data_IF_879967808110
#
_entry.id   IF_879967808110
#
_cell.length_a   1.000
_cell.length_b   1.000
_cell.length_c   1.000
_cell.angle_alpha   90.00
_cell.angle_beta   90.00
_cell.angle_gamma   90.00
#
_symmetry.space_group_name_H-M   'P 1'
#
loop_
_entity.id
_entity.type
_entity.pdbx_description
1 polymer ?
#
# COMPACT_ATOMS: atom_id res chain seq x y z
N UNK A 1 -12.26 -1.27 -9.62
CA UNK A 1 -11.94 -0.13 -8.95
C UNK A 1 -13.16 -0.38 -7.66
N UNK A 2 -12.80 -0.77 -6.93
CA UNK A 2 -13.37 -0.68 -5.73
C UNK A 2 -12.65 0.62 -4.61
N UNK A 3 -13.04 1.65 -4.97
CA UNK A 3 -12.35 2.80 -4.18
C UNK A 3 -11.97 3.27 -2.75
N UNK A 4 -11.61 2.67 -1.92
CA UNK A 4 -10.50 3.15 -1.01
C UNK A 4 -10.47 4.55 -1.09
N UNK A 5 -10.19 5.58 -2.02
CA UNK A 5 -9.82 6.95 -1.87
C UNK A 5 -10.35 7.44 -1.36
N UNK A 6 -9.46 8.53 -0.66
CA UNK A 6 -10.49 9.43 0.24
C UNK A 6 -11.03 10.65 -0.63
N UNK A 7 -12.17 10.94 -0.22
CA UNK A 7 -13.37 11.78 -0.84
C UNK A 7 -12.69 13.32 -0.15
N UNK A 8 -11.94 13.36 0.64
CA UNK A 8 -11.37 14.51 1.69
C UNK A 8 -9.87 14.52 2.06
N UNK A 9 -9.62 15.89 2.18
CA UNK A 9 -8.26 16.08 2.92
C UNK A 9 -7.31 14.93 4.01
N UNK A 10 -8.38 14.07 4.67
CA UNK A 10 -8.09 13.34 5.82
C UNK A 10 -7.87 11.62 5.22
N UNK A 11 -6.81 10.63 5.71
CA UNK A 11 -7.31 9.58 5.44
C UNK A 11 -7.98 9.02 6.18
N UNK A 12 -8.79 8.18 5.83
CA UNK A 12 -10.12 7.14 5.65
C UNK A 12 -9.06 6.08 7.11
N UNK A 13 -10.07 5.05 7.27
CA UNK A 13 -9.38 4.29 8.37
C UNK A 13 -8.69 3.33 7.53
N UNK A 14 -8.67 3.05 6.40
CA UNK A 14 -8.02 2.09 5.76
C UNK A 14 -6.07 2.86 5.51
N UNK A 15 -6.73 3.61 5.03
CA UNK A 15 -5.21 4.67 4.48
C UNK A 15 -4.61 5.11 5.86
N UNK A 16 -5.03 5.08 6.79
CA UNK A 16 -4.76 5.21 8.23
C UNK A 16 -3.94 3.69 8.99
N UNK A 17 -4.45 2.56 8.30
CA UNK A 17 -4.21 1.41 9.45
C UNK A 17 -2.62 1.09 7.97
N UNK A 18 -2.84 1.56 6.85
CA UNK A 18 -1.57 1.30 5.78
C UNK A 18 -0.15 1.88 6.04
N UNK A 19 -0.56 3.11 6.92
CA UNK A 19 0.30 4.18 7.24
C UNK A 19 1.05 3.43 8.58
N UNK A 20 0.07 3.10 9.18
CA UNK A 20 0.23 2.10 10.85
C UNK A 20 1.41 0.92 10.60
N UNK A 21 0.49 0.09 10.03
CA UNK A 21 1.41 -1.00 9.16
C UNK A 21 2.77 -0.70 8.73
N UNK A 22 2.80 0.08 7.44
CA UNK A 22 4.41 0.78 7.40
C UNK A 22 4.92 1.00 8.07
N UNK A 23 4.78 1.85 9.34
CA UNK A 23 5.61 2.47 10.19
C UNK A 23 5.89 1.57 11.19
N UNK A 24 4.78 0.40 11.66
CA UNK A 24 5.21 -1.13 12.23
C UNK A 24 6.39 -1.82 11.28
N UNK A 25 6.39 -1.65 10.14
CA UNK A 25 7.39 -2.48 9.11
C UNK A 25 8.92 -1.80 8.91
N UNK A 26 9.09 -1.03 9.60
CA UNK A 26 10.06 -0.22 9.93
C UNK A 26 11.51 -0.89 10.49
N UNK A 27 12.62 -1.29 9.71
CA UNK A 27 13.36 -1.98 10.70
C UNK A 27 14.43 -1.49 11.17
N UNK A 28 14.44 -1.58 12.55
CA UNK A 28 15.05 -0.35 13.25
C UNK A 28 16.46 -0.90 13.16
N UNK A 29 17.06 -2.16 12.49
CA UNK A 29 18.34 -1.65 11.62
C UNK A 29 19.01 -1.48 10.94
N UNK A 30 17.75 -0.98 9.79
CA UNK A 30 18.61 -0.84 8.81
C UNK A 30 19.06 0.62 9.02
N UNK A 31 20.85 0.41 8.01
CA UNK A 31 21.13 1.52 7.91
C UNK A 31 20.47 2.91 7.48
N UNK A 32 19.43 2.87 6.40
CA UNK A 32 18.43 4.00 5.99
C UNK A 32 16.95 3.62 5.56
N UNK A 33 15.94 3.89 5.59
CA UNK A 33 14.88 3.16 5.21
C UNK A 33 13.91 4.56 4.47
N UNK A 34 13.44 4.24 3.33
CA UNK A 34 12.37 5.23 2.70
C UNK A 34 10.82 4.66 2.77
N UNK A 35 9.80 5.84 2.84
CA UNK A 35 8.46 5.30 2.53
C UNK A 35 8.27 5.96 1.63
N UNK A 36 7.78 5.02 0.32
CA UNK A 36 7.31 5.27 -0.75
C UNK A 36 6.12 5.33 -0.44
N UNK A 37 5.01 6.26 -0.69
CA UNK A 37 3.39 6.24 -1.23
C UNK A 37 2.84 6.63 -2.33
N UNK A 38 2.44 5.95 -2.52
CA UNK A 38 1.31 5.97 -3.83
C UNK A 38 0.45 5.92 -3.92
N UNK A 39 -0.17 6.76 -5.19
CA UNK A 39 -1.59 6.88 -4.79
C UNK A 39 -1.90 8.46 -5.53
N UNK A 40 -2.59 8.56 -6.74
CA UNK A 40 -2.93 9.71 -7.19
C UNK A 40 -4.98 10.39 -6.89
N UNK A 41 -4.90 11.38 -7.50
CA UNK A 41 -6.34 11.86 -7.46
C UNK A 41 -7.67 10.75 -7.71
N UNK A 42 -8.11 10.16 -7.49
CA UNK A 42 -9.13 8.61 -8.03
C UNK A 42 -10.54 9.35 -7.58
N UNK A 43 -10.69 9.78 -6.09
CA UNK A 43 -11.87 9.92 -5.30
C UNK A 43 -11.97 11.51 -4.76
N UNK A 44 -10.70 12.18 -5.03
CA UNK A 44 -10.77 13.75 -4.56
C UNK A 44 -9.78 14.47 -5.20
N UNK A 45 -9.86 16.04 -4.95
CA UNK A 45 -8.71 16.79 -5.70
C UNK A 45 -7.27 16.38 -5.05
N UNK A 46 -6.78 15.83 -4.03
CA UNK A 46 -5.58 15.67 -3.55
C UNK A 46 -5.35 14.15 -3.75
N UNK A 47 -3.96 14.03 -4.37
CA UNK A 47 -3.28 12.68 -4.59
C UNK A 47 -2.93 11.95 -2.93
N UNK A 48 -3.98 10.98 -2.88
CA UNK A 48 -3.61 9.64 -1.86
C UNK A 48 -2.64 9.51 -1.07
N UNK A 49 -1.66 9.62 -1.73
CA UNK A 49 0.14 9.70 -1.44
C UNK A 49 0.63 10.78 -0.65
N UNK A 50 0.02 12.06 -0.92
CA UNK A 50 -0.04 13.22 -0.13
C UNK A 50 -0.85 13.39 1.28
N UNK A 51 -1.90 13.23 1.34
CA UNK A 51 -3.04 12.23 2.39
C UNK A 51 -1.85 11.31 3.68
N UNK A 52 -1.62 10.02 2.68
CA UNK A 52 -0.62 9.46 3.38
C UNK A 52 0.52 10.25 4.40
N UNK A 53 1.56 10.88 3.12
CA UNK A 53 2.58 11.47 3.98
C UNK A 53 2.03 12.52 4.76
N UNK A 54 0.96 13.31 5.01
CA UNK A 54 0.68 14.16 6.18
C UNK A 54 -0.01 12.86 7.29
N UNK A 55 -0.84 12.11 6.86
CA UNK A 55 -0.99 11.51 8.27
C UNK A 55 0.42 10.33 8.83
N UNK A 56 1.55 9.88 8.22
CA UNK A 56 2.75 9.28 8.92
C UNK A 56 3.37 10.33 9.40
N UNK A 57 3.58 11.73 9.11
CA UNK A 57 4.15 12.91 10.09
C UNK A 57 3.19 13.00 11.13
N UNK A 58 2.27 12.92 11.29
CA UNK A 58 1.14 12.99 12.57
C UNK A 58 1.29 11.91 13.25
N UNK A 59 1.73 10.43 12.51
CA UNK A 59 2.21 9.92 13.36
C UNK A 59 3.59 9.66 14.28
N UNK A 60 4.43 10.86 14.01
CA UNK A 60 5.70 11.18 14.63
C UNK A 60 6.77 10.45 13.23
N UNK A 61 6.71 10.26 12.33
CA UNK A 61 7.81 9.95 11.52
C UNK A 61 8.53 10.58 10.73
N UNK A 62 9.93 11.06 11.15
CA UNK A 62 10.60 12.05 10.71
C UNK A 62 11.42 11.57 9.56
N UNK A 63 11.59 10.55 9.15
CA UNK A 63 12.33 10.01 7.83
C UNK A 63 11.86 10.08 6.36
N UNK A 64 12.84 9.75 5.36
CA UNK A 64 12.44 9.99 4.21
C UNK A 64 11.34 9.42 3.79
N UNK A 65 10.69 10.34 2.89
CA UNK A 65 9.43 9.68 2.44
C UNK A 65 9.29 10.16 0.93
N UNK A 66 9.24 9.55 0.05
CA UNK A 66 8.97 9.49 -1.26
C UNK A 66 7.47 9.54 -2.06
N UNK A 67 6.64 10.53 -2.65
CA UNK A 67 5.73 10.78 -3.00
C UNK A 67 5.77 9.98 -4.53
N UNK A 68 4.73 9.23 -5.36
CA UNK A 68 4.13 8.49 -6.08
C UNK A 68 2.77 9.18 -6.24
N UNK A 69 2.80 10.15 -6.80
CA UNK A 69 1.26 11.00 -6.88
C UNK A 69 0.28 11.19 -8.33
N UNK A 70 0.92 10.15 -9.41
CA UNK A 70 0.19 9.79 -10.80
C UNK A 70 -0.71 8.59 -10.97
N UNK A 71 -0.63 7.30 -10.06
CA UNK A 71 -1.09 5.90 -10.49
C UNK A 71 -2.82 6.53 -9.58
N UNK A 72 -3.32 6.11 -10.64
CA UNK A 72 -5.02 5.62 -10.76
C UNK A 72 -5.56 4.41 -10.17
N UNK A 73 -4.43 3.00 -10.32
CA UNK A 73 -4.89 1.72 -9.71
C UNK A 73 -3.78 1.21 -9.34
N UNK A 74 -4.27 -0.24 -8.68
CA UNK A 74 -2.82 -0.86 -7.93
C UNK A 74 -1.39 -1.40 -8.83
N UNK A 75 -1.81 -1.71 -9.95
CA UNK A 75 -1.11 -2.10 -11.05
C UNK A 75 -0.30 -0.86 -11.65
N UNK A 76 -0.21 0.58 -11.49
CA UNK A 76 -0.07 1.99 -11.38
C UNK A 76 1.32 2.20 -10.64
N UNK A 77 0.46 1.70 -9.48
CA UNK A 77 1.15 1.84 -7.80
C UNK A 77 2.29 0.79 -7.91
N UNK A 78 2.39 0.07 -8.33
CA UNK A 78 3.58 -0.65 -8.85
C UNK A 78 4.49 -0.35 -9.97
N UNK A 79 3.85 -0.24 -10.89
CA UNK A 79 4.60 0.16 -12.10
C UNK A 79 5.56 1.41 -11.97
N UNK A 80 4.75 2.52 -11.15
CA UNK A 80 5.62 4.15 -10.91
C UNK A 80 6.52 3.64 -9.83
N UNK A 81 5.94 3.34 -8.72
CA UNK A 81 6.82 2.65 -7.30
C UNK A 81 8.18 1.87 -7.93
N UNK A 82 8.48 0.78 -8.98
CA UNK A 82 9.78 0.49 -9.74
C UNK A 82 11.01 1.26 -9.28
N UNK A 83 10.93 2.53 -10.72
CA UNK A 83 11.89 3.17 -10.08
C UNK A 83 12.53 4.07 -9.13
N UNK A 84 11.30 3.91 -7.60
CA UNK A 84 11.68 4.60 -6.98
C UNK A 84 12.36 3.39 -5.64
N UNK A 85 12.05 2.29 -6.34
CA UNK A 85 12.92 1.17 -5.10
C UNK A 85 13.60 0.07 -5.86
N UNK A 86 14.46 0.74 -6.80
CA UNK A 86 15.23 -0.38 -7.68
C UNK A 86 16.70 -0.33 -6.92
N UNK A 87 16.78 0.60 -6.40
CA UNK A 87 18.14 0.85 -5.21
C UNK A 87 17.90 0.29 -3.89
N UNK A 88 16.33 -0.26 -3.13
CA UNK A 88 16.39 -0.68 -1.71
C UNK A 88 17.01 -2.19 -2.14
N UNK A 89 17.77 -2.47 -0.66
CA UNK A 89 17.93 -3.81 -0.55
C UNK A 89 16.98 -4.92 -0.45
N UNK A 90 15.92 -4.20 0.24
CA UNK A 90 14.85 -5.18 1.16
C UNK A 90 13.74 -4.24 1.38
N UNK A 91 12.33 -4.75 0.25
CA UNK A 91 11.00 -4.03 -0.01
C UNK A 91 10.32 -4.76 0.40
N UNK A 92 9.45 -3.99 1.31
CA UNK A 92 8.29 -4.38 1.84
C UNK A 92 6.96 -3.97 1.69
N UNK A 93 6.05 -4.48 0.66
CA UNK A 93 4.76 -3.64 0.47
C UNK A 93 3.67 -4.03 1.37
N UNK A 94 3.28 -2.71 1.47
CA UNK A 94 1.83 -2.92 2.56
C UNK A 94 0.67 -2.39 1.91
N UNK A 95 -0.27 -2.88 2.29
CA UNK A 95 -1.83 -2.53 1.60
C UNK A 95 -2.86 -3.41 2.60
N UNK A 96 -4.02 -2.96 2.35
CA UNK A 96 -4.69 -4.48 2.56
C UNK A 96 -4.76 -5.96 1.74
N UNK A 97 -5.12 -6.80 2.27
CA UNK A 97 -4.38 -8.00 2.05
C UNK A 97 -4.69 -8.53 0.57
N UNK A 98 -5.91 -7.96 -0.42
CA UNK A 98 -5.90 -8.36 -1.51
C UNK A 98 -5.23 -7.35 -2.37
N UNK A 99 -5.23 -6.36 -2.20
CA UNK A 99 -4.33 -5.62 -3.07
C UNK A 99 -2.94 -5.67 -2.95
N UNK A 100 -1.64 -6.09 -1.46
CA UNK A 100 -0.89 -6.28 -0.70
C UNK A 100 -0.24 -7.74 -2.02
N UNK A 101 -1.29 -8.90 -2.20
CA UNK A 101 -1.04 -10.18 -2.75
C UNK A 101 -1.30 -10.29 -4.40
N UNK A 102 -1.76 -8.90 -4.67
CA UNK A 102 -2.21 -8.42 -6.54
C UNK A 102 -0.70 -7.63 -6.40
N UNK A 103 -0.52 -6.74 -6.17
CA UNK A 103 0.70 -6.23 -6.12
C UNK A 103 2.22 -6.64 -6.08
N UNK A 104 2.09 -7.55 -5.10
CA UNK A 104 3.18 -8.49 -5.01
C UNK A 104 3.89 -9.48 -6.74
N UNK A 105 2.20 -9.80 -6.88
CA UNK A 105 1.74 -10.65 -7.79
C UNK A 105 2.45 -9.82 -9.16
N UNK A 106 2.02 -8.33 -9.36
CA UNK A 106 2.80 -7.50 -10.62
C UNK A 106 4.46 -7.52 -10.86
N UNK A 107 4.80 -7.02 -9.38
CA UNK A 107 6.10 -7.03 -9.09
C UNK A 107 6.85 -8.28 -9.79
N UNK A 108 6.24 -9.21 -9.23
CA UNK A 108 6.80 -10.58 -9.67
C UNK A 108 7.21 -10.54 -11.08
N UNK A 109 5.84 -10.45 -11.39
CA UNK A 109 5.43 -10.32 -13.12
C UNK A 109 6.53 -9.51 -13.53
N UNK A 110 6.67 -8.20 -13.50
CA UNK A 110 7.36 -6.96 -14.21
C UNK A 110 9.04 -6.97 -14.17
N UNK A 111 9.19 -7.32 -12.25
CA UNK A 111 11.20 -7.47 -11.96
C UNK A 111 11.01 -8.58 -10.80
N UNK A 112 11.61 -9.55 -11.68
CA UNK A 112 11.56 -10.58 -10.43
C UNK A 112 12.78 -10.22 -9.80
N UNK A 113 14.05 -9.85 -10.35
CA UNK A 113 15.00 -9.33 -9.51
C UNK A 113 14.77 -8.54 -8.25
N UNK A 114 13.58 -7.80 -8.26
CA UNK A 114 12.91 -7.14 -7.21
C UNK A 114 12.02 -7.34 -6.19
N UNK A 115 11.41 -8.34 -6.87
CA UNK A 115 10.51 -9.22 -6.02
C UNK A 115 11.52 -10.44 -4.85
N UNK A 116 12.58 -10.91 -5.43
CA UNK A 116 13.23 -11.42 -4.62
C UNK A 116 13.87 -10.87 -3.50
N UNK A 117 13.79 -9.65 -3.49
CA UNK A 117 14.04 -8.56 -2.06
C UNK A 117 12.95 -8.41 -1.26
N UNK A 118 12.19 -8.81 -1.13
CA UNK A 118 10.55 -8.60 -0.72
C UNK A 118 10.83 -9.14 0.30
N UNK A 119 10.49 -8.70 1.64
CA UNK A 119 10.63 -8.96 2.66
C UNK A 119 9.32 -8.77 3.47
N UNK A 120 8.45 -9.77 4.74
CA UNK A 120 7.25 -9.47 4.67
C UNK A 120 7.11 -8.58 5.65
N UNK A 121 6.18 -7.54 5.15
CA UNK A 121 5.67 -6.75 6.24
C UNK A 121 4.52 -7.34 7.49
N UNK A 122 4.70 -6.15 8.52
CA UNK A 122 3.81 -6.84 9.73
C UNK A 122 2.58 -5.98 9.25
N UNK A 123 1.98 -6.29 8.17
CA UNK A 123 0.73 -5.79 7.61
C UNK A 123 -0.46 -7.40 7.81
N UNK A 124 0.32 -8.04 8.69
CA UNK A 124 -0.78 -9.21 9.18
C UNK A 124 -1.09 -9.54 10.64
N UNK A 125 -1.71 -8.88 11.36
CA UNK A 125 -2.66 -10.05 12.17
C UNK A 125 -3.53 -10.79 12.52
N UNK A 126 -3.49 -11.48 12.74
CA UNK A 126 -4.01 -12.87 12.46
C UNK A 126 -5.26 -12.28 13.75
N UNK A 127 -6.31 -11.55 13.28
CA UNK A 127 -7.18 -11.31 14.58
C UNK A 127 -7.55 -9.73 14.64
N UNK A 128 -6.97 -8.62 14.07
CA UNK A 128 -6.94 -7.38 14.36
C UNK A 128 -7.96 -6.87 13.03
N UNK A 129 -8.30 -7.78 12.11
CA UNK A 129 -9.16 -7.40 10.79
C UNK A 129 -10.67 -8.34 11.53
N UNK A 130 -11.54 -8.15 12.29
CA UNK A 130 -12.46 -8.95 12.63
C UNK A 130 -13.75 -8.04 11.60
N UNK A 131 -13.59 -6.82 11.66
CA UNK A 131 -14.80 -6.25 11.11
C UNK A 131 -14.22 -6.03 9.33
N UNK A 132 -13.23 -6.91 8.51
CA UNK A 132 -13.24 -6.63 7.23
C UNK A 132 -14.06 -8.61 6.52
N UNK A 133 -14.23 -9.07 7.84
CA UNK A 133 -15.67 -10.37 7.29
C UNK A 133 -16.18 -9.78 6.20
N UNK A 134 -17.29 -8.89 6.13
CA UNK A 134 -17.94 -8.65 5.29
C UNK A 134 -17.65 -8.29 4.15
N UNK A 135 -16.55 -7.59 3.94
CA UNK A 135 -15.97 -7.43 2.74
C UNK A 135 -15.30 -8.21 2.07
N UNK A 136 -14.45 -9.18 2.68
CA UNK A 136 -14.20 -10.59 2.39
C UNK A 136 -15.38 -11.58 1.27
N UNK A 137 -16.50 -11.46 1.97
CA UNK A 137 -17.37 -12.14 2.06
C UNK A 137 -17.96 -11.20 0.48
N UNK A 138 -18.28 -10.12 0.27
CA UNK A 138 -18.87 -9.65 -0.65
C UNK A 138 -17.66 -9.37 -2.21
N UNK A 139 -16.43 -9.62 -1.92
CA UNK A 139 -15.22 -10.30 -2.91
C UNK A 139 -15.09 -11.18 -3.39
N UNK A 140 -15.63 -12.14 -2.41
CA UNK A 140 -15.66 -13.74 -2.60
C UNK A 140 -17.27 -13.68 -4.04
N UNK A 141 -18.34 -12.97 -3.30
CA UNK A 141 -19.38 -13.27 -4.39
C UNK A 141 -19.33 -12.26 -5.23
N UNK A 142 -18.73 -11.69 -5.39
CA UNK A 142 -18.25 -10.71 -6.59
C UNK A 142 -17.50 -11.90 -7.55
N UNK A 143 -16.41 -12.35 -7.02
CA UNK A 143 -15.68 -12.94 -7.58
C UNK A 143 -16.64 -14.24 -8.51
N UNK A 144 -17.31 -14.90 -7.44
CA UNK A 144 -18.31 -16.28 -8.06
C UNK A 144 -19.49 -15.85 -8.96
N UNK A 145 -19.61 -14.86 -9.23
CA UNK A 145 -20.86 -13.76 -10.24
C UNK A 145 -20.16 -13.45 -11.43
N UNK A 146 -18.89 -13.68 -11.49
CA UNK A 146 -17.44 -13.79 -12.73
C UNK A 146 -17.40 -14.76 -13.27
N UNK A 147 -17.37 -15.87 -12.29
CA UNK A 147 -16.89 -17.50 -12.93
C UNK A 147 -17.78 -18.20 -13.06
N UNK A 148 -19.32 -17.95 -13.83
CA UNK A 148 -20.31 -18.79 -14.00
C UNK A 148 -20.77 -17.68 -14.88
#
# INVERSE_FOLDING_TARGET
MLGFGDAGPRANRINRFRVDAALRSLDPGAASTTLVLCGGSVMGDEPEARILARYARERGYAGPVVLEEASRSTRENVANAIPLIEDADTIRIVSDPVHAEEARGYLRAARPDLADRLARADDYRFGEVSWMKPLAIVVAVLRRARAG
#
